data_IF_680579465917
#
_entry.id   IF_680579465917
#
_cell.length_a   1.000
_cell.length_b   1.000
_cell.length_c   1.000
_cell.angle_alpha   90.00
_cell.angle_beta   90.00
_cell.angle_gamma   90.00
#
_symmetry.space_group_name_H-M   'P 1'
#
loop_
_entity.id
_entity.type
_entity.pdbx_description
1 polymer ?
#
# COMPACT_ATOMS: atom_id res chain seq x y z
N UNK A 1 10.08 -6.70 8.83
CA UNK A 1 9.98 -6.78 7.76
C UNK A 1 9.78 -6.78 6.51
N UNK A 2 7.98 -6.83 6.37
CA UNK A 2 7.75 -7.03 4.92
C UNK A 2 6.96 -5.66 4.66
N UNK A 3 6.59 -4.65 5.74
CA UNK A 3 6.22 -3.18 5.19
C UNK A 3 7.57 -2.41 4.53
N UNK A 4 8.80 -2.39 5.00
CA UNK A 4 10.17 -2.07 4.34
C UNK A 4 10.01 -1.34 3.15
N UNK A 5 9.30 -2.02 2.29
CA UNK A 5 9.84 -1.74 0.85
C UNK A 5 8.12 -2.15 0.58
N UNK A 6 7.29 -1.19 -0.14
CA UNK A 6 5.82 -1.40 -1.00
C UNK A 6 6.50 -1.29 -2.65
N UNK A 7 5.98 -2.21 -2.95
CA UNK A 7 6.34 -1.72 -5.07
C UNK A 7 5.16 -1.18 -5.16
N UNK A 8 5.34 0.05 -6.01
CA UNK A 8 3.86 1.04 -6.39
C UNK A 8 2.98 0.18 -7.13
N UNK A 9 3.71 -0.72 -7.94
CA UNK A 9 3.15 -1.42 -9.00
C UNK A 9 2.29 -2.53 -8.25
N UNK A 10 2.30 -3.28 -7.16
CA UNK A 10 1.62 -3.97 -6.64
C UNK A 10 0.43 -2.63 -5.31
N UNK A 11 0.97 -1.81 -5.10
CA UNK A 11 0.17 -0.64 -4.11
C UNK A 11 -1.13 -0.56 -5.03
N UNK A 12 -0.65 -0.19 -6.35
CA UNK A 12 -1.71 0.08 -7.25
C UNK A 12 -2.72 -1.23 -7.98
N UNK A 13 -2.25 -2.33 -7.98
CA UNK A 13 -2.69 -3.55 -7.95
C UNK A 13 -3.80 -3.68 -6.81
N UNK A 14 -3.28 -3.77 -5.64
CA UNK A 14 -3.99 -3.89 -4.62
C UNK A 14 -5.16 -3.18 -4.08
N UNK A 15 -5.06 -1.93 -5.00
CA UNK A 15 -6.00 -0.38 -4.72
C UNK A 15 -7.21 -0.89 -6.22
N UNK A 16 -6.92 -2.07 -6.93
CA UNK A 16 -7.45 -1.70 -7.97
C UNK A 16 -8.52 -3.25 -7.78
N UNK A 17 -8.01 -4.07 -7.36
CA UNK A 17 -8.21 -5.21 -6.49
C UNK A 17 -9.14 -5.63 -5.65
N UNK A 18 -8.90 -4.11 -4.92
CA UNK A 18 -9.97 -3.69 -3.49
C UNK A 18 -11.28 -3.94 -3.91
N UNK A 19 -12.14 -4.34 -3.41
CA UNK A 19 -13.42 -4.52 -3.23
C UNK A 19 -13.98 -2.65 -2.94
N UNK A 20 -15.20 -2.52 -3.94
CA UNK A 20 -15.77 -1.19 -3.89
C UNK A 20 -16.56 -1.36 -2.55
N UNK A 21 -16.90 0.19 -2.18
CA UNK A 21 -17.91 0.31 -0.68
C UNK A 21 -18.71 -0.62 -0.57
N UNK A 22 -19.84 -0.54 -1.67
CA UNK A 22 -21.24 -1.59 -2.26
C UNK A 22 -21.51 -3.20 -1.76
N UNK A 23 -19.45 -3.11 -2.32
CA UNK A 23 -18.97 -5.00 -2.48
C UNK A 23 -18.97 -5.13 -0.90
N UNK A 24 -18.19 -4.52 -0.10
CA UNK A 24 -17.58 -4.88 1.02
C UNK A 24 -18.45 -5.65 1.92
N UNK A 25 -18.52 -6.80 2.19
CA UNK A 25 -18.84 -7.62 2.55
C UNK A 25 -17.90 -7.64 4.32
N UNK A 26 -17.05 -6.76 4.59
CA UNK A 26 -16.27 -6.53 5.59
C UNK A 26 -15.62 -5.34 6.05
N UNK A 27 -15.28 -5.20 7.02
CA UNK A 27 -14.27 -3.85 7.40
C UNK A 27 -13.66 -2.93 6.64
N UNK A 28 -13.65 -3.37 5.68
CA UNK A 28 -12.53 -2.74 4.26
C UNK A 28 -13.16 -2.88 3.14
N UNK A 29 -13.09 -2.40 1.94
CA UNK A 29 -12.93 -0.41 2.23
C UNK A 29 -13.34 0.67 3.51
N UNK A 30 -12.94 1.46 4.34
CA UNK A 30 -13.95 2.30 5.13
C UNK A 30 -13.78 3.73 4.95
N UNK A 31 -14.36 4.41 5.12
CA UNK A 31 -14.43 6.02 5.54
C UNK A 31 -12.75 6.56 5.78
N UNK A 32 -11.76 7.36 5.36
CA UNK A 32 -10.95 7.93 5.90
C UNK A 32 -11.06 9.63 6.00
N UNK A 33 -11.28 9.84 7.33
CA UNK A 33 -11.49 11.18 7.79
C UNK A 33 -10.45 12.05 7.38
N UNK A 34 -8.76 11.82 7.64
CA UNK A 34 -7.93 12.17 7.36
C UNK A 34 -7.60 12.95 8.43
N UNK A 35 -8.24 12.65 9.80
CA UNK A 35 -8.31 13.62 11.66
C UNK A 35 -6.91 13.91 10.98
N UNK A 36 -5.50 13.93 11.12
CA UNK A 36 -4.26 14.19 10.90
C UNK A 36 -3.88 15.15 9.85
N UNK A 37 -4.58 15.37 9.39
CA UNK A 37 -4.66 16.67 8.12
C UNK A 37 -3.49 16.53 7.09
N UNK A 38 -3.78 15.00 6.67
CA UNK A 38 -2.25 14.78 5.73
C UNK A 38 -2.57 15.56 4.44
N UNK A 39 -1.46 15.78 3.92
CA UNK A 39 -1.37 16.00 2.63
C UNK A 39 -1.27 15.38 1.28
N UNK A 40 -2.53 14.70 1.26
CA UNK A 40 -3.02 13.53 0.16
C UNK A 40 -3.28 13.86 -1.18
N UNK A 41 -2.76 13.67 -1.86
CA UNK A 41 -2.57 13.24 -3.83
C UNK A 41 -4.12 13.28 -4.10
N UNK A 42 -4.68 12.15 -3.62
CA UNK A 42 -6.16 11.20 -3.72
C UNK A 42 -6.93 12.72 -3.62
N UNK A 43 -7.74 12.60 -4.45
CA UNK A 43 -8.83 13.46 -4.10
C UNK A 43 -10.22 12.87 -2.97
N UNK A 44 -10.79 13.54 -2.32
CA UNK A 44 -12.09 13.39 -1.82
C UNK A 44 -13.25 13.12 -2.16
N UNK A 45 -14.48 12.17 -1.63
CA UNK A 45 -13.70 10.95 -0.18
C UNK A 45 -13.19 10.17 -0.36
N UNK A 46 -12.53 10.31 0.24
CA UNK A 46 -11.18 9.48 1.19
C UNK A 46 -11.47 7.67 1.51
N UNK A 47 -11.14 7.00 0.85
CA UNK A 47 -11.08 5.01 1.47
C UNK A 47 -10.07 5.05 2.18
N UNK A 48 -9.96 4.29 3.37
CA UNK A 48 -8.31 3.51 3.70
C UNK A 48 -9.08 1.91 2.94
N UNK A 49 -7.62 1.22 2.69
CA UNK A 49 -7.34 -0.29 2.30
C UNK A 49 -6.51 -0.58 2.82
N UNK A 50 -6.74 -2.13 3.84
CA UNK A 50 -5.28 -2.25 4.10
C UNK A 50 -4.33 -2.95 3.10
N UNK A 51 -3.07 -2.48 3.07
CA UNK A 51 -2.25 -3.31 2.37
C UNK A 51 -1.17 -4.50 3.16
N UNK A 52 -1.07 -5.62 2.06
CA UNK A 52 -0.19 -6.60 2.32
C UNK A 52 1.31 -6.12 2.17
N UNK A 53 2.23 -6.91 2.65
CA UNK A 53 3.29 -6.57 2.12
C UNK A 53 3.73 -7.20 0.40
N UNK A 54 4.54 -6.38 -0.09
CA UNK A 54 5.12 -7.03 -1.23
C UNK A 54 5.82 -7.74 -1.08
N UNK A 55 5.50 -9.51 -1.68
CA UNK A 55 6.07 -10.73 -1.55
C UNK A 55 7.22 -10.22 -2.44
N UNK A 56 8.11 -10.92 -1.53
CA UNK A 56 9.88 -11.51 -1.95
C UNK A 56 9.70 -11.72 -3.47
N UNK A 57 10.84 -12.38 -3.89
CA UNK A 57 11.14 -13.15 -4.53
C UNK A 57 10.91 -14.81 -4.69
N UNK A 58 10.74 -15.35 -2.91
CA UNK A 58 10.56 -16.13 -2.64
C UNK A 58 8.91 -16.43 -2.36
N UNK A 59 8.09 -16.67 -3.24
CA UNK A 59 6.77 -17.76 -3.05
C UNK A 59 5.90 -17.38 -2.65
N UNK A 60 5.19 -16.21 -2.30
CA UNK A 60 4.26 -15.86 -1.97
C UNK A 60 3.50 -15.03 -3.38
N UNK A 61 2.61 -15.67 -3.18
CA UNK A 61 1.66 -15.51 -4.56
C UNK A 61 1.06 -13.78 -3.68
N UNK A 62 1.15 -12.67 -4.97
CA UNK A 62 0.74 -11.60 -4.27
C UNK A 62 -0.75 -11.16 -4.06
N UNK A 63 -0.89 -11.09 -2.31
CA UNK A 63 -2.46 -11.51 -2.23
C UNK A 63 -2.87 -9.98 -1.57
N UNK A 64 -4.43 -9.77 -1.78
CA UNK A 64 -4.66 -8.76 -1.60
C UNK A 64 -5.24 -9.14 0.58
N UNK A 65 -5.86 -8.04 1.04
CA UNK A 65 -6.02 -8.24 2.47
C UNK A 65 -7.50 -8.94 2.29
N UNK A 66 -7.82 -10.31 2.99
CA UNK A 66 -9.16 -10.84 3.01
C UNK A 66 -10.20 -11.26 4.16
N UNK A 67 -9.11 -9.84 5.22
CA UNK A 67 -9.91 -10.13 6.72
C UNK A 67 -8.35 -10.47 7.73
N UNK A 68 -9.08 -10.62 9.02
CA UNK A 68 -7.92 -11.08 10.01
C UNK A 68 -7.41 -9.27 10.54
N UNK A 69 -5.98 -9.79 10.72
CA UNK A 69 -5.12 -8.36 11.21
C UNK A 69 -5.03 -7.36 10.01
N UNK A 70 -5.35 -6.26 10.01
CA UNK A 70 -4.78 -5.87 8.68
C UNK A 70 -3.27 -5.32 8.84
N UNK A 71 -3.16 -5.45 9.47
CA UNK A 71 -1.52 -4.57 9.77
C UNK A 71 -1.56 -3.64 9.99
N UNK A 72 -0.35 -1.94 10.04
CA UNK A 72 -0.18 -1.19 9.66
C UNK A 72 -0.01 0.02 8.73
N UNK A 73 -0.19 -0.86 7.40
CA UNK A 73 -0.18 0.04 6.30
C UNK A 73 -1.68 0.70 5.77
N UNK A 74 -2.07 1.06 5.46
CA UNK A 74 -3.23 1.68 4.80
C UNK A 74 -2.76 2.19 3.68
N UNK A 75 -3.62 2.02 2.12
CA UNK A 75 -4.10 2.59 1.10
C UNK A 75 -5.08 3.65 1.20
N UNK A 76 -4.67 4.84 0.67
CA UNK A 76 -6.03 5.46 0.98
C UNK A 76 -6.53 6.44 -0.39
N UNK A 77 -7.69 6.30 -1.04
CA UNK A 77 -7.66 6.44 -2.54
C UNK A 77 -8.94 7.17 -2.71
N UNK A 78 -9.39 7.55 -3.42
CA UNK A 78 -11.04 7.57 -3.91
C UNK A 78 -11.94 6.68 -4.85
N UNK A 79 -12.90 6.22 -3.51
CA UNK A 79 -13.69 4.67 -4.50
C UNK A 79 -13.94 4.80 -5.84
N UNK A 80 -14.36 6.34 -6.18
CA UNK A 80 -14.38 6.36 -7.79
C UNK A 80 -13.84 6.75 -8.88
N UNK A 81 -12.39 7.30 -8.15
CA UNK A 81 -11.16 7.71 -8.66
C UNK A 81 -9.90 7.05 -8.34
N UNK A 82 -9.50 5.75 -8.58
CA UNK A 82 -8.63 5.07 -7.73
C UNK A 82 -6.96 5.57 -9.10
N UNK A 83 -7.20 6.97 -9.50
CA UNK A 83 -5.79 6.66 -10.24
C UNK A 83 -4.94 7.25 -9.25
N UNK A 84 -5.41 8.04 -8.12
CA UNK A 84 -4.64 8.39 -7.04
C UNK A 84 -4.36 7.64 -5.74
N UNK A 85 -3.02 7.46 -5.30
CA UNK A 85 -3.11 6.46 -4.25
C UNK A 85 -2.22 7.31 -3.42
N UNK A 86 -2.42 7.46 -2.23
CA UNK A 86 -1.85 7.70 -0.67
C UNK A 86 -1.34 6.33 -0.38
N UNK A 87 -0.07 6.27 0.68
CA UNK A 87 -0.34 5.44 1.45
C UNK A 87 0.36 5.86 2.57
N UNK A 88 -0.23 5.53 3.72
CA UNK A 88 -0.67 6.04 5.22
C UNK A 88 -0.28 4.78 6.08
N UNK A 89 0.56 5.05 7.07
CA UNK A 89 0.89 3.79 8.08
C UNK A 89 0.33 4.62 9.58
N UNK A 90 -0.25 3.49 10.63
CA UNK A 90 -0.47 3.70 12.01
C UNK A 90 0.96 3.57 12.53
N UNK A 91 1.19 4.30 13.19
CA UNK A 91 2.40 4.61 13.97
C UNK A 91 3.16 4.01 15.34
N UNK A 92 3.97 3.08 15.28
CA UNK A 92 4.86 2.68 16.15
C UNK A 92 6.20 3.04 16.91
N UNK A 93 6.40 3.92 16.35
CA UNK A 93 7.67 4.83 16.35
C UNK A 93 8.69 4.74 15.05
N UNK A 94 8.08 4.59 13.60
CA UNK A 94 8.93 3.48 12.59
C UNK A 94 8.82 4.45 11.00
N UNK A 95 9.47 5.36 10.67
CA UNK A 95 10.60 5.24 9.24
C UNK A 95 11.19 4.10 9.59
N UNK A 96 11.75 3.18 8.52
CA UNK A 96 12.26 2.47 8.32
C UNK A 96 13.64 2.33 8.89
N UNK A 97 13.65 1.68 10.44
CA UNK A 97 14.81 1.19 10.88
C UNK A 97 14.24 0.64 12.24
N UNK A 98 14.30 -0.98 12.30
CA UNK A 98 14.17 -1.64 13.39
C UNK A 98 12.85 -2.66 13.97
N UNK A 99 12.89 -4.09 14.74
CA UNK A 99 11.73 -4.52 14.64
C UNK A 99 10.76 -4.57 16.20
N UNK A 100 9.56 -3.92 15.67
CA UNK A 100 8.62 -4.07 16.60
C UNK A 100 7.20 -4.72 16.42
N UNK A 101 6.52 -5.49 16.75
CA UNK A 101 5.60 -6.38 16.58
C UNK A 101 4.14 -5.70 16.54
N UNK A 102 4.35 -5.83 15.38
CA UNK A 102 3.59 -4.59 14.96
C UNK A 102 2.09 -4.53 14.97
N UNK A 103 1.50 -4.82 16.56
CA UNK A 103 0.21 -4.88 16.49
C UNK A 103 -0.62 -2.95 16.32
N UNK A 104 -1.73 -3.09 15.30
CA UNK A 104 -2.55 -1.64 15.35
C UNK A 104 -3.16 -1.49 16.31
N UNK A 105 -2.37 -0.47 17.27
CA UNK A 105 -3.63 0.34 17.86
C UNK A 105 -4.23 1.06 17.33
N UNK A 106 -5.71 0.82 17.58
CA UNK A 106 -6.60 2.40 16.58
C UNK A 106 -6.81 3.61 17.13
N UNK A 107 -5.89 4.08 18.24
CA UNK A 107 -5.50 5.27 18.45
C UNK A 107 -4.07 5.88 18.01
N UNK A 108 -3.54 5.15 17.38
CA UNK A 108 -1.77 5.83 16.48
C UNK A 108 -2.68 7.14 15.65
N UNK A 109 -2.03 7.91 15.78
CA UNK A 109 -2.29 8.70 14.18
C UNK A 109 -1.60 7.91 13.23
N UNK A 110 -1.83 8.18 11.93
CA UNK A 110 -1.06 8.29 10.56
C UNK A 110 -0.42 8.86 10.29
N UNK A 111 0.54 8.86 9.66
CA UNK A 111 1.88 9.33 8.54
C UNK A 111 2.10 8.78 7.78
N UNK A 112 2.67 9.56 6.65
CA UNK A 112 2.78 9.13 5.14
C UNK A 112 3.60 8.25 4.77
N UNK A 113 4.02 7.72 3.93
CA UNK A 113 4.92 7.12 3.05
C UNK A 113 5.78 7.68 2.73
N UNK A 114 7.41 7.76 2.26
CA UNK A 114 8.40 8.04 1.86
C UNK A 114 8.83 7.48 0.88
N UNK A 115 8.20 7.76 -0.36
CA UNK A 115 8.86 6.88 -1.58
C UNK A 115 10.22 6.90 -1.80
N UNK A 116 10.63 6.32 -2.13
CA UNK A 116 12.22 5.86 -2.62
C UNK A 116 12.25 5.68 -4.05
N UNK A 117 12.96 5.89 -4.91
CA UNK A 117 13.24 5.81 -6.63
C UNK A 117 13.48 4.65 -7.16
N UNK A 118 12.88 4.31 -7.41
CA UNK A 118 12.74 2.89 -8.24
C UNK A 118 14.75 2.93 -8.43
N UNK A 119 15.48 1.88 -8.26
CA UNK A 119 16.12 1.02 -9.04
C UNK A 119 15.79 1.27 -10.73
N UNK A 120 16.54 1.97 -11.61
CA UNK A 120 16.62 2.38 -12.81
C UNK A 120 16.41 0.62 -13.59
N UNK A 121 15.46 0.49 -14.02
CA UNK A 121 14.73 -0.96 -15.05
C UNK A 121 15.94 -0.96 -16.49
N UNK A 122 16.95 -1.19 -16.24
CA UNK A 122 18.11 -1.71 -17.42
C UNK A 122 17.25 -2.26 -18.19
N UNK A 123 16.46 -1.96 -19.65
CA UNK A 123 16.08 -2.63 -20.52
C UNK A 123 17.03 -3.94 -20.69
N UNK A 124 17.05 -5.13 -20.62
CA UNK A 124 17.97 -6.16 -21.25
C UNK A 124 17.46 -6.61 -22.32
N UNK A 125 16.40 -6.37 -23.08
CA UNK A 125 16.11 -6.85 -24.36
C UNK A 125 16.90 -6.52 -25.15
N UNK A 126 17.95 -5.66 -25.63
CA UNK A 126 18.21 -5.37 -26.85
C UNK A 126 19.78 -6.29 -26.91
N UNK A 127 19.86 -7.43 -25.94
CA UNK A 127 21.02 -8.38 -26.34
C UNK A 127 20.08 -9.52 -26.43
N UNK A 128 20.39 -9.56 -28.22
CA UNK A 128 20.13 -10.64 -29.15
C UNK A 128 19.66 -10.21 -30.78
N UNK A 129 20.54 -9.55 -31.19
CA UNK A 129 20.53 -9.59 -32.57
C UNK A 129 21.85 -8.89 -33.56
N UNK A 130 22.94 -9.90 -32.88
CA UNK A 130 24.37 -10.25 -33.99
C UNK A 130 24.53 -11.63 -34.15
N UNK A 131 24.05 -12.49 -34.79
CA UNK A 131 24.92 -13.44 -35.59
C UNK A 131 24.92 -13.24 -36.90
N UNK A 132 25.64 -13.28 -37.15
CA UNK A 132 26.19 -13.14 -38.70
C UNK A 132 26.17 -14.53 -39.31
#
# INVERSE_FOLDING_TARGET
DGYKYLQASDVRRQVREAPSENASVGRYPKPFSNHEALSLSSKAPHREFPLTPTPGTSSNSARNYRGGDPGPVRAVYNDRDRSSVDVAYHDPNGAPVGPRNGRANPSTPYAMAKYRESPTYTDTSECKHSRR
#
